data_IF_336238860768
#
_entry.id   IF_336238860768
#
_cell.length_a   1.000
_cell.length_b   1.000
_cell.length_c   1.000
_cell.angle_alpha   90.00
_cell.angle_beta   90.00
_cell.angle_gamma   90.00
#
_symmetry.space_group_name_H-M   'P 1'
#
loop_
_entity.id
_entity.type
_entity.pdbx_description
1 polymer ?
#
# COMPACT_ATOMS: atom_id res chain seq x y z
N UNK A 1 -6.18 -42.66 -18.00
CA UNK A 1 -5.38 -41.56 -18.64
C UNK A 1 -4.26 -41.19 -17.25
N UNK A 2 -3.12 -41.46 -17.65
CA UNK A 2 -2.26 -40.80 -16.19
C UNK A 2 -2.12 -39.61 -16.05
N UNK A 3 -2.18 -39.16 -14.90
CA UNK A 3 -2.07 -37.69 -14.66
C UNK A 3 -1.51 -36.64 -15.41
N UNK A 4 -0.01 -37.38 -16.20
CA UNK A 4 0.49 -36.39 -17.53
C UNK A 4 -0.03 -36.23 -18.25
N UNK A 5 -1.18 -37.21 -18.62
CA UNK A 5 -2.18 -36.85 -20.20
C UNK A 5 -3.53 -35.89 -19.76
N UNK A 6 -4.07 -36.07 -18.46
CA UNK A 6 -4.81 -34.81 -17.85
C UNK A 6 -4.17 -33.53 -17.88
N UNK A 7 -2.89 -33.15 -17.75
CA UNK A 7 -2.00 -31.75 -17.69
C UNK A 7 -1.82 -31.52 -19.07
N UNK A 8 -1.23 -32.55 -19.93
CA UNK A 8 -1.00 -32.05 -21.18
C UNK A 8 -2.38 -31.86 -21.81
N UNK A 9 -3.60 -32.13 -21.57
CA UNK A 9 -4.54 -31.76 -22.13
C UNK A 9 -4.87 -30.21 -21.78
N UNK A 10 -4.46 -30.13 -20.23
CA UNK A 10 -5.23 -29.42 -19.57
C UNK A 10 -4.02 -27.88 -20.26
N UNK A 11 -3.19 -27.96 -20.74
CA UNK A 11 -2.14 -27.23 -20.92
C UNK A 11 -2.32 -26.67 -22.62
N UNK A 12 -2.79 -27.85 -23.31
CA UNK A 12 -3.19 -27.93 -25.13
C UNK A 12 -4.67 -26.61 -24.92
N UNK A 13 -5.62 -26.56 -23.62
CA UNK A 13 -6.82 -25.92 -23.45
C UNK A 13 -6.28 -25.01 -23.14
N UNK A 14 -5.14 -24.37 -22.26
CA UNK A 14 -4.52 -22.99 -22.44
C UNK A 14 -4.26 -22.33 -23.12
N UNK A 15 -3.73 -23.24 -24.01
CA UNK A 15 -2.46 -22.53 -25.10
C UNK A 15 -3.77 -22.37 -26.33
N UNK A 16 -4.88 -22.87 -26.62
CA UNK A 16 -6.03 -22.46 -26.98
C UNK A 16 -6.72 -21.26 -26.75
N UNK A 17 -7.31 -20.64 -25.37
CA UNK A 17 -7.75 -20.03 -25.17
C UNK A 17 -6.59 -18.61 -25.26
N UNK A 18 -4.76 -18.55 -25.28
CA UNK A 18 -4.66 -17.48 -25.25
C UNK A 18 -4.33 -17.41 -26.61
N UNK A 19 -4.31 -18.02 -27.57
CA UNK A 19 -4.47 -17.47 -28.96
C UNK A 19 -5.92 -17.36 -29.16
N UNK A 20 -7.04 -17.34 -28.67
CA UNK A 20 -8.36 -16.68 -28.67
C UNK A 20 -8.27 -15.48 -28.61
N UNK A 21 -7.66 -14.88 -27.05
CA UNK A 21 -7.49 -13.85 -26.69
C UNK A 21 -6.19 -13.04 -27.55
N UNK A 22 -5.22 -13.36 -28.24
CA UNK A 22 -4.52 -12.95 -29.19
C UNK A 22 -5.21 -11.92 -30.53
N UNK A 23 -6.35 -13.30 -31.16
CA UNK A 23 -7.37 -12.75 -31.99
C UNK A 23 -7.80 -11.83 -31.75
N UNK A 24 -8.96 -11.85 -30.54
CA UNK A 24 -9.78 -10.84 -29.86
C UNK A 24 -8.80 -9.25 -30.03
N UNK A 25 -7.56 -9.31 -29.38
CA UNK A 25 -6.87 -8.22 -29.25
C UNK A 25 -6.36 -7.24 -30.16
N UNK A 26 -6.28 -8.67 -31.38
CA UNK A 26 -5.78 -7.53 -32.71
C UNK A 26 -7.04 -7.46 -33.13
N UNK A 27 -8.60 -7.97 -33.44
CA UNK A 27 -9.32 -7.46 -33.92
C UNK A 27 -9.64 -5.67 -33.09
N UNK A 28 -9.79 -5.81 -32.04
CA UNK A 28 -9.58 -4.45 -31.30
C UNK A 28 -9.07 -3.29 -31.55
N UNK A 29 -7.44 -3.54 -31.77
CA UNK A 29 -7.04 -2.61 -32.39
C UNK A 29 -6.80 -2.20 -33.97
N UNK A 30 -7.85 -3.22 -34.76
CA UNK A 30 -8.15 -2.73 -35.79
C UNK A 30 -9.67 -1.70 -35.74
N UNK A 31 -10.16 -2.19 -34.89
CA UNK A 31 -11.16 -1.01 -34.98
C UNK A 31 -11.20 -0.07 -34.43
N UNK A 32 -10.36 0.30 -33.19
CA UNK A 32 -9.99 1.58 -32.95
C UNK A 32 -8.79 2.55 -34.35
N UNK A 33 -8.38 1.93 -35.08
CA UNK A 33 -7.73 2.60 -36.09
C UNK A 33 -8.93 2.79 -37.38
N UNK A 34 -9.75 2.34 -37.60
CA UNK A 34 -11.35 2.79 -38.38
C UNK A 34 -11.87 4.11 -38.03
N UNK A 35 -12.02 4.42 -36.57
CA UNK A 35 -13.21 4.99 -35.86
C UNK A 35 -12.88 6.48 -36.16
N UNK A 36 -12.00 7.08 -36.99
CA UNK A 36 -11.58 8.62 -37.13
C UNK A 36 -11.37 9.14 -38.30
N UNK A 37 -12.23 8.92 -39.10
CA UNK A 37 -12.95 9.84 -40.03
C UNK A 37 -14.61 10.37 -40.84
N UNK A 38 -15.09 11.14 -39.91
CA UNK A 38 -16.32 12.18 -40.28
C UNK A 38 -15.88 13.34 -40.74
N UNK A 39 -16.61 13.47 -41.78
CA UNK A 39 -16.06 15.16 -42.25
C UNK A 39 -17.19 15.86 -42.17
N UNK A 40 -17.03 17.15 -41.53
CA UNK A 40 -17.84 18.15 -41.60
C UNK A 40 -18.30 18.80 -43.01
N UNK A 41 -18.83 20.20 -43.11
CA UNK A 41 -18.88 20.24 -44.47
C UNK A 41 -18.39 21.86 -44.22
N UNK A 42 -17.89 21.78 -45.51
CA UNK A 42 -17.11 23.30 -45.94
C UNK A 42 -18.20 24.59 -46.09
N UNK A 43 -17.50 25.87 -45.75
CA UNK A 43 -18.01 27.00 -46.07
C UNK A 43 -16.31 27.29 -46.38
N UNK A 44 -16.98 28.81 -47.99
CA UNK A 44 -15.39 28.96 -48.59
C UNK A 44 -15.31 30.68 -48.26
N UNK A 45 -14.21 31.14 -48.11
CA UNK A 45 -13.49 31.43 -49.00
C UNK A 45 -12.59 32.46 -48.40
N UNK A 46 -11.45 33.21 -49.07
CA UNK A 46 -10.24 32.51 -49.44
C UNK A 46 -9.08 33.42 -49.32
N UNK A 47 -7.46 33.18 -49.85
CA UNK A 47 -6.57 33.74 -50.34
C UNK A 47 -5.51 32.69 -50.42
N UNK A 48 -4.85 32.69 -51.26
CA UNK A 48 -3.37 32.86 -52.16
C UNK A 48 -2.18 32.73 -50.86
N UNK A 49 -1.71 31.20 -51.76
CA UNK A 49 -0.22 31.73 -52.18
C UNK A 49 1.46 31.19 -51.80
N UNK A 50 1.79 30.10 -52.24
CA UNK A 50 3.37 30.02 -52.67
C UNK A 50 4.07 28.55 -52.12
N UNK A 51 4.38 27.37 -52.76
CA UNK A 51 4.77 26.19 -53.20
C UNK A 51 6.05 26.31 -53.10
N UNK A 52 7.10 25.07 -53.17
CA UNK A 52 6.85 23.73 -52.87
C UNK A 52 8.08 23.35 -52.36
N UNK A 53 8.38 21.41 -52.99
CA UNK A 53 9.66 20.74 -52.63
C UNK A 53 9.51 19.86 -51.45
N UNK A 54 9.97 19.08 -51.21
CA UNK A 54 10.30 17.97 -52.40
C UNK A 54 10.24 16.23 -51.25
N UNK A 55 9.83 15.16 -51.94
CA UNK A 55 9.87 13.67 -51.69
C UNK A 55 11.74 13.56 -50.70
N UNK A 56 11.54 12.47 -49.80
CA UNK A 56 11.70 11.33 -50.16
C UNK A 56 12.03 10.00 -48.92
N UNK A 57 11.21 9.20 -48.98
CA UNK A 57 11.15 8.09 -48.37
C UNK A 57 12.83 7.55 -47.76
N UNK A 58 12.51 6.87 -46.76
CA UNK A 58 13.75 5.79 -46.21
C UNK A 58 13.01 5.09 -45.10
N UNK A 59 13.46 4.06 -45.78
CA UNK A 59 12.89 2.55 -45.07
C UNK A 59 14.37 1.50 -44.65
N UNK A 60 14.48 1.36 -43.77
CA UNK A 60 15.70 0.31 -43.09
C UNK A 60 14.33 -0.25 -41.94
N UNK A 61 14.17 -1.44 -42.07
CA UNK A 61 14.84 -2.63 -41.59
C UNK A 61 15.65 -2.93 -40.75
N UNK A 62 14.83 -3.56 -39.36
CA UNK A 62 15.70 -4.29 -37.90
C UNK A 62 16.32 -5.33 -38.25
N UNK A 63 17.32 -5.81 -38.23
CA UNK A 63 17.68 -7.47 -38.31
C UNK A 63 17.69 -7.62 -37.03
N UNK A 64 17.41 -8.98 -36.49
CA UNK A 64 17.08 -9.62 -35.06
C UNK A 64 17.70 -10.47 -35.28
N UNK A 65 19.21 -10.26 -34.31
CA UNK A 65 19.95 -11.75 -33.89
C UNK A 65 19.49 -11.95 -32.66
N UNK A 66 19.68 -13.13 -33.04
CA UNK A 66 19.48 -14.46 -32.00
C UNK A 66 20.18 -14.50 -31.31
N UNK A 67 19.86 -14.41 -30.29
CA UNK A 67 21.34 -14.64 -28.96
C UNK A 67 20.61 -15.69 -27.90
N UNK A 68 21.16 -17.19 -28.73
CA UNK A 68 21.38 -18.45 -27.93
C UNK A 68 22.55 -18.69 -26.98
N UNK A 69 22.31 -18.92 -25.48
CA UNK A 69 22.74 -18.80 -24.34
C UNK A 69 24.15 -19.85 -24.89
N UNK A 70 25.43 -19.70 -24.20
CA UNK A 70 26.33 -20.45 -24.97
C UNK A 70 26.81 -21.31 -23.86
N UNK A 71 27.17 -22.87 -24.10
CA UNK A 71 27.23 -23.97 -23.54
C UNK A 71 28.25 -23.91 -22.59
N UNK A 72 28.52 -23.99 -21.04
CA UNK A 72 29.86 -24.30 -20.66
C UNK A 72 30.27 -26.08 -20.86
N UNK A 73 31.03 -26.01 -20.74
CA UNK A 73 32.56 -27.04 -20.90
C UNK A 73 32.88 -26.99 -19.28
N UNK A 74 31.85 -28.38 -18.54
CA UNK A 74 32.97 -28.79 -17.76
C UNK A 74 34.28 -29.33 -17.43
N UNK A 75 35.37 -28.60 -16.67
CA UNK A 75 36.49 -28.44 -16.51
C UNK A 75 36.95 -28.27 -15.13
N UNK A 76 36.95 -29.98 -14.46
CA UNK A 76 37.38 -30.29 -13.31
C UNK A 76 38.99 -29.20 -12.66
N UNK A 77 38.97 -28.12 -11.97
CA UNK A 77 40.25 -28.04 -11.34
C UNK A 77 40.25 -27.55 -10.01
N UNK A 78 40.28 -28.41 -8.98
CA UNK A 78 40.22 -28.21 -7.57
C UNK A 78 41.31 -26.97 -6.71
N UNK A 79 41.01 -25.62 -6.79
CA UNK A 79 41.60 -24.70 -6.22
C UNK A 79 40.87 -23.72 -5.23
N UNK A 80 41.26 -23.95 -4.06
CA UNK A 80 40.39 -23.54 -2.53
C UNK A 80 40.58 -21.94 -2.97
N UNK A 81 39.76 -21.62 -3.45
CA UNK A 81 39.49 -20.40 -3.17
C UNK A 81 39.48 -19.39 -1.55
N UNK A 82 39.61 -18.43 -1.49
CA UNK A 82 40.00 -17.84 -0.21
C UNK A 82 38.47 -17.11 -0.19
N UNK A 83 37.84 -16.63 0.50
CA UNK A 83 36.58 -16.41 0.80
C UNK A 83 36.24 -15.15 0.06
N UNK A 84 35.79 -14.27 -0.91
CA UNK A 84 35.51 -13.39 -1.74
C UNK A 84 34.77 -12.28 -0.59
N UNK A 85 35.63 -11.62 -0.07
CA UNK A 85 34.94 -9.95 0.98
C UNK A 85 34.05 -9.87 -0.38
N UNK A 86 32.78 -10.21 0.02
CA UNK A 86 30.89 -9.80 -0.39
C UNK A 86 31.34 -8.09 0.05
N UNK A 87 31.87 -7.28 -0.77
CA UNK A 87 31.72 -6.04 -1.00
C UNK A 87 30.05 -5.52 -0.86
N UNK A 88 29.72 -5.32 0.06
CA UNK A 88 28.24 -4.86 0.80
C UNK A 88 27.93 -4.09 -0.46
N UNK A 89 27.22 -4.56 -1.88
CA UNK A 89 26.86 -3.23 -2.54
C UNK A 89 25.37 -2.77 -1.78
N UNK A 90 26.54 -1.25 -0.99
CA UNK A 90 25.23 -0.26 -1.21
C UNK A 90 25.30 0.81 -1.96
N UNK A 91 24.10 0.72 -2.57
CA UNK A 91 23.63 1.67 -3.74
C UNK A 91 24.32 3.52 -3.07
N UNK A 92 24.67 4.10 -3.81
CA UNK A 92 24.23 5.56 -3.77
C UNK A 92 23.16 5.84 -3.11
N UNK A 93 23.50 6.91 -2.06
CA UNK A 93 22.54 7.59 -1.68
C UNK A 93 21.63 7.98 -2.73
N UNK A 94 20.26 7.99 -3.13
CA UNK A 94 19.42 8.61 -3.95
C UNK A 94 19.00 9.88 -3.30
N UNK A 95 19.37 10.97 -4.17
CA UNK A 95 19.15 12.30 -3.45
C UNK A 95 17.91 12.80 -4.92
N UNK A 96 16.86 12.83 -4.66
CA UNK A 96 15.67 13.25 -5.40
C UNK A 96 14.74 14.50 -4.52
N UNK A 97 14.45 15.15 -5.28
CA UNK A 97 13.94 16.80 -4.94
C UNK A 97 12.34 16.08 -5.10
N UNK A 98 12.02 15.44 -4.93
CA UNK A 98 10.49 14.92 -5.46
C UNK A 98 10.37 14.42 -4.25
N UNK A 99 9.73 14.75 -2.88
CA UNK A 99 9.36 13.98 -1.89
C UNK A 99 7.43 13.46 -2.21
N UNK A 100 7.27 12.71 -1.14
CA UNK A 100 5.32 12.45 -1.45
C UNK A 100 4.94 13.63 -1.05
N UNK A 101 3.38 14.25 -1.43
CA UNK A 101 2.91 15.33 -1.10
C UNK A 101 2.89 15.20 0.07
N UNK A 102 2.26 14.28 1.01
CA UNK A 102 2.46 13.58 2.51
C UNK A 102 3.88 14.47 3.18
N UNK A 103 4.87 14.28 2.65
CA UNK A 103 5.88 14.37 2.93
C UNK A 103 6.26 16.32 2.97
N UNK A 104 5.58 16.42 1.83
CA UNK A 104 5.93 18.27 1.65
C UNK A 104 4.97 18.90 2.29
N UNK A 105 3.79 18.59 2.75
CA UNK A 105 2.68 18.92 3.80
C UNK A 105 3.44 18.76 5.17
N UNK A 106 3.89 17.83 5.30
CA UNK A 106 4.30 17.55 6.53
C UNK A 106 5.59 18.37 7.10
N UNK A 107 6.56 18.70 6.04
CA UNK A 107 7.66 19.63 6.28
C UNK A 107 7.06 20.96 6.14
N UNK A 108 6.29 21.35 5.07
CA UNK A 108 6.10 22.88 4.86
C UNK A 108 4.73 23.10 5.60
N UNK A 109 3.89 22.58 6.73
CA UNK A 109 2.73 22.55 7.43
C UNK A 109 2.93 23.55 8.61
N UNK A 110 4.38 23.36 9.08
CA UNK A 110 4.92 24.00 10.00
C UNK A 110 5.53 25.36 9.52
N UNK A 111 6.13 25.54 7.84
CA UNK A 111 6.19 26.84 7.92
C UNK A 111 5.13 28.08 7.43
N UNK A 112 3.90 27.49 6.87
CA UNK A 112 2.70 28.14 6.45
C UNK A 112 1.94 28.41 7.42
N UNK A 113 2.20 27.86 9.09
CA UNK A 113 0.84 27.86 10.06
C UNK A 113 1.68 29.71 10.50
N UNK A 114 2.40 30.49 10.10
CA UNK A 114 2.62 31.66 10.46
C UNK A 114 2.12 32.94 9.06
N UNK A 115 1.89 32.23 7.91
CA UNK A 115 1.49 33.06 7.08
C UNK A 115 0.37 32.57 6.48
N UNK A 116 -1.25 33.55 6.17
CA UNK A 116 -2.14 33.11 5.49
C UNK A 116 -3.41 32.12 6.21
N UNK A 117 -3.94 33.23 7.44
CA UNK A 117 -5.32 33.66 6.59
C UNK A 117 -5.75 34.45 6.10
N UNK A 118 -7.02 33.78 5.45
CA UNK A 118 -7.74 34.56 4.20
C UNK A 118 -7.36 35.04 3.40
N UNK A 119 -7.40 34.62 1.88
CA UNK A 119 -8.59 35.14 1.49
C UNK A 119 -8.96 34.86 -0.06
N UNK A 120 -10.27 34.70 -0.72
CA UNK A 120 -11.34 34.03 -1.79
C UNK A 120 -10.30 34.21 -3.28
N UNK A 121 -10.99 32.55 -3.54
CA UNK A 121 -11.26 32.63 -4.92
C UNK A 121 -11.86 31.59 -5.48
N UNK A 122 -13.41 31.14 -5.62
CA UNK A 122 -13.67 29.72 -5.88
C UNK A 122 -13.93 29.55 -7.40
N UNK A 123 -13.90 30.44 -8.27
CA UNK A 123 -14.54 30.31 -10.06
C UNK A 123 -13.30 30.05 -11.02
N UNK A 124 -12.17 30.11 -10.64
CA UNK A 124 -11.14 29.46 -12.01
C UNK A 124 -10.80 27.90 -11.71
N UNK A 125 -11.03 27.05 -10.69
CA UNK A 125 -11.14 25.86 -10.45
C UNK A 125 -10.46 24.90 -10.86
N UNK A 126 -11.64 24.58 -12.16
CA UNK A 126 -11.55 23.45 -12.98
C UNK A 126 -10.60 23.59 -14.17
N UNK A 127 -9.93 24.02 -14.89
CA UNK A 127 -8.99 24.46 -16.19
C UNK A 127 -7.99 24.62 -15.49
N UNK A 128 -7.87 25.32 -14.45
CA UNK A 128 -6.20 25.46 -13.69
C UNK A 128 -5.74 24.31 -12.74
N UNK A 129 -6.99 23.49 -12.32
CA UNK A 129 -6.70 21.83 -11.78
C UNK A 129 -6.42 21.08 -13.02
N UNK A 130 -7.00 21.28 -14.03
CA UNK A 130 -6.35 20.27 -15.25
C UNK A 130 -5.42 20.68 -15.68
N UNK A 131 -5.12 21.72 -15.67
CA UNK A 131 -3.59 22.25 -16.09
C UNK A 131 -2.23 21.59 -15.24
N UNK A 132 -2.84 21.77 -13.95
CA UNK A 132 -2.11 21.49 -12.79
C UNK A 132 -1.43 19.38 -12.79
N UNK A 133 -3.13 19.30 -13.18
CA UNK A 133 -2.66 17.63 -13.42
C UNK A 133 -1.90 17.31 -14.75
N UNK A 134 -1.78 17.83 -15.92
CA UNK A 134 -1.26 17.85 -17.03
C UNK A 134 0.63 17.94 -16.84
N UNK A 135 0.18 19.47 -16.12
CA UNK A 135 1.84 20.08 -15.85
C UNK A 135 2.20 18.43 -14.60
N UNK A 136 2.25 17.94 -13.51
CA UNK A 136 2.56 17.09 -13.14
C UNK A 136 2.59 16.01 -13.60
N UNK A 137 1.94 15.24 -14.78
CA UNK A 137 1.55 14.36 -15.81
C UNK A 137 3.25 14.36 -16.57
N UNK A 138 3.43 15.90 -16.96
CA UNK A 138 3.89 15.49 -18.07
C UNK A 138 5.68 15.51 -16.98
N UNK A 139 6.23 16.33 -16.28
CA UNK A 139 6.98 16.34 -15.34
C UNK A 139 7.57 14.95 -14.62
N UNK A 140 6.18 13.76 -14.43
CA UNK A 140 6.40 12.32 -13.83
C UNK A 140 6.75 12.20 -15.13
N UNK A 141 6.16 11.99 -16.49
CA UNK A 141 6.73 11.26 -17.65
C UNK A 141 8.76 11.73 -18.39
N UNK A 142 8.91 12.83 -17.64
CA UNK A 142 10.07 13.25 -17.70
C UNK A 142 11.04 12.77 -16.65
N UNK A 143 10.96 12.82 -15.33
CA UNK A 143 11.48 12.27 -14.46
C UNK A 143 11.59 10.50 -14.80
N UNK A 144 10.51 10.08 -15.33
CA UNK A 144 10.71 8.39 -15.51
C UNK A 144 11.55 8.13 -16.62
N UNK A 145 11.73 9.38 -17.54
CA UNK A 145 12.77 8.98 -18.87
C UNK A 145 14.15 9.35 -18.28
N UNK A 146 14.31 9.95 -17.72
CA UNK A 146 15.57 10.33 -16.90
C UNK A 146 16.09 9.11 -15.49
N UNK A 147 15.13 8.89 -14.90
CA UNK A 147 15.42 8.24 -13.41
C UNK A 147 15.00 7.19 -13.36
N UNK A 148 13.95 6.26 -14.25
CA UNK A 148 13.35 4.89 -14.07
C UNK A 148 13.93 3.91 -13.42
N UNK A 149 15.48 3.68 -13.45
CA UNK A 149 15.35 2.80 -13.20
C UNK A 149 16.06 2.71 -11.86
N UNK A 150 16.36 3.89 -11.31
CA UNK A 150 16.28 4.54 -9.63
C UNK A 150 15.29 4.37 -9.05
N UNK A 151 14.26 4.79 -9.84
CA UNK A 151 12.97 5.23 -8.98
C UNK A 151 12.24 3.58 -9.25
N UNK A 152 12.84 2.82 -10.01
CA UNK A 152 12.26 1.54 -9.68
C UNK A 152 13.01 0.87 -8.92
N UNK A 153 14.41 0.72 -8.67
CA UNK A 153 15.31 0.78 -7.65
C UNK A 153 14.61 0.88 -6.50
N UNK A 154 14.46 2.24 -6.10
CA UNK A 154 13.46 2.32 -5.05
C UNK A 154 12.25 1.88 -4.69
N UNK A 155 11.78 1.55 -5.45
CA UNK A 155 10.29 1.54 -5.40
C UNK A 155 10.19 -0.55 -4.79
N UNK A 156 11.69 -1.01 -5.22
CA UNK A 156 11.98 -2.74 -4.93
C UNK A 156 12.34 -2.45 -3.22
N UNK A 157 12.84 -1.87 -2.92
CA UNK A 157 13.41 -1.09 -1.69
C UNK A 157 12.26 -1.37 -0.79
N UNK A 158 11.23 -0.16 -1.45
CA UNK A 158 10.34 0.09 -0.59
C UNK A 158 9.20 -1.45 -0.29
N UNK A 159 9.20 -2.02 -0.71
CA UNK A 159 8.85 -3.41 -0.84
C UNK A 159 8.95 -4.23 0.44
N UNK A 160 10.35 -4.05 1.18
CA UNK A 160 10.41 -4.71 2.50
C UNK A 160 10.00 -3.38 3.14
N UNK A 161 8.54 -3.07 3.08
CA UNK A 161 8.26 -1.99 4.23
C UNK A 161 8.57 -0.71 4.84
N UNK A 162 10.23 -0.64 5.60
CA UNK A 162 10.84 -0.17 6.01
C UNK A 162 12.09 0.48 5.27
N UNK A 163 11.80 1.80 5.16
CA UNK A 163 12.46 2.44 4.12
C UNK A 163 13.47 3.68 4.80
N UNK A 164 14.69 4.23 4.92
CA UNK A 164 14.99 5.38 5.42
C UNK A 164 15.34 6.38 4.18
N UNK A 165 15.29 7.35 4.48
CA UNK A 165 14.96 8.47 3.28
C UNK A 165 16.07 9.82 3.78
N UNK A 166 16.67 10.32 2.57
CA UNK A 166 17.36 11.85 3.63
C UNK A 166 16.19 12.87 3.45
N UNK A 167 16.25 13.91 4.66
CA UNK A 167 15.14 15.40 4.43
C UNK A 167 16.02 16.31 4.49
N UNK A 168 15.74 16.86 3.45
CA UNK A 168 16.41 18.66 3.04
C UNK A 168 16.09 19.23 4.25
N UNK A 169 17.15 20.39 4.79
CA UNK A 169 17.26 21.00 5.84
C UNK A 169 15.48 22.37 4.79
N UNK A 170 14.50 22.69 5.66
CA UNK A 170 14.03 23.60 4.88
C UNK A 170 14.50 25.38 5.16
N UNK A 171 15.69 25.01 6.14
CA UNK A 171 15.83 26.10 6.57
C UNK A 171 17.99 26.04 5.76
N UNK A 172 18.25 25.55 4.86
CA UNK A 172 19.50 25.80 4.21
C UNK A 172 19.57 26.66 3.45
N UNK A 173 20.26 27.73 4.41
CA UNK A 173 20.63 28.89 3.48
C UNK A 173 22.15 28.41 2.96
N UNK A 174 21.95 29.11 1.38
CA UNK A 174 22.94 28.78 0.11
C UNK A 174 24.32 28.98 1.17
N UNK A 175 24.99 29.79 2.23
CA UNK A 175 26.14 29.88 2.54
C UNK A 175 26.21 29.39 3.83
N UNK A 176 25.67 28.18 4.40
CA UNK A 176 26.29 27.33 5.16
C UNK A 176 26.64 25.66 4.50
N UNK A 177 27.42 25.75 3.30
CA UNK A 177 27.67 24.38 3.17
C UNK A 177 29.39 24.02 4.13
N UNK A 178 28.68 22.61 4.89
CA UNK A 178 29.65 21.27 5.15
C UNK A 178 29.33 20.64 5.92
N UNK A 179 28.91 20.94 7.16
CA UNK A 179 28.18 19.96 8.31
C UNK A 179 26.86 19.91 8.94
N UNK A 180 25.92 20.43 7.52
CA UNK A 180 24.23 20.84 8.11
C UNK A 180 23.61 19.73 7.62
N UNK A 181 23.80 18.96 6.84
CA UNK A 181 22.48 18.12 5.73
C UNK A 181 22.53 17.37 7.06
N UNK A 182 22.73 15.96 7.89
CA UNK A 182 22.79 14.84 7.97
C UNK A 182 21.55 15.07 9.74
N UNK A 183 21.12 16.69 9.39
CA UNK A 183 20.75 16.76 10.75
C UNK A 183 19.13 16.08 10.60
N UNK A 184 19.06 15.52 9.33
CA UNK A 184 17.54 14.93 9.50
C UNK A 184 17.57 13.52 8.76
N UNK A 185 16.72 13.02 9.59
CA UNK A 185 16.34 11.42 8.88
C UNK A 185 15.03 11.38 8.62
N UNK A 186 14.40 10.73 7.85
CA UNK A 186 13.02 10.70 7.40
C UNK A 186 13.06 8.55 7.41
N UNK A 187 11.84 8.18 7.75
CA UNK A 187 11.62 6.82 8.13
C UNK A 187 9.84 6.56 7.34
N UNK A 188 9.91 5.64 6.41
CA UNK A 188 8.77 5.51 5.84
C UNK A 188 8.28 4.28 6.56
N UNK A 189 7.24 3.71 6.81
CA UNK A 189 6.52 2.75 6.94
C UNK A 189 5.50 2.36 5.85
N UNK A 190 6.02 1.27 5.13
CA UNK A 190 4.75 1.07 4.06
C UNK A 190 4.25 -0.25 4.71
N UNK A 191 3.12 -0.44 4.61
CA UNK A 191 1.90 -1.80 5.23
C UNK A 191 1.02 -2.52 3.85
N UNK A 192 1.44 -3.20 3.47
CA UNK A 192 0.09 -4.29 2.54
C UNK A 192 -0.90 -4.54 2.95
N UNK A 193 -1.81 -4.30 2.48
CA UNK A 193 -3.21 -4.82 2.66
C UNK A 193 -3.42 -5.61 1.84
N UNK A 194 -3.54 -7.16 2.37
CA UNK A 194 -3.42 -8.47 1.59
C UNK A 194 -4.90 -8.44 0.78
N UNK A 195 -5.83 -7.81 1.78
CA UNK A 195 -7.07 -7.68 1.51
C UNK A 195 -7.44 -7.20 -0.12
N UNK A 196 -7.48 -5.98 -0.33
CA UNK A 196 -7.09 -5.04 -1.37
C UNK A 196 -5.78 -4.72 -2.24
N UNK A 197 -5.29 -5.89 -1.90
CA UNK A 197 -3.62 -6.53 -2.44
C UNK A 197 -3.11 -5.35 -3.25
N UNK A 198 -3.08 -3.90 -2.34
CA UNK A 198 -1.95 -2.98 -2.27
C UNK A 198 -1.60 -2.63 -1.27
N UNK A 199 -0.76 -1.43 -0.99
CA UNK A 199 -0.08 -0.80 0.21
C UNK A 199 -0.79 0.34 0.64
N UNK A 200 -1.22 0.27 1.85
CA UNK A 200 -1.83 1.35 2.60
C UNK A 200 -1.12 2.76 2.41
N UNK A 201 -1.59 3.81 2.92
CA UNK A 201 -1.10 5.05 3.02
C UNK A 201 -0.12 4.94 3.51
N UNK A 202 1.16 5.47 3.27
CA UNK A 202 2.19 4.97 4.28
C UNK A 202 2.62 6.04 5.30
N UNK A 203 3.25 5.02 6.31
CA UNK A 203 3.16 6.40 7.84
C UNK A 203 4.80 6.59 7.37
N UNK A 204 5.08 8.16 8.28
CA UNK A 204 6.34 8.84 8.29
C UNK A 204 6.54 9.30 9.71
N UNK A 205 8.23 9.03 9.87
CA UNK A 205 8.90 9.60 10.85
C UNK A 205 9.58 10.23 10.86
N UNK A 206 9.68 11.70 11.14
CA UNK A 206 10.87 12.36 10.69
C UNK A 206 11.62 12.47 12.08
N UNK A 207 13.06 12.02 11.85
CA UNK A 207 14.17 12.55 13.14
C UNK A 207 14.71 13.58 13.14
N UNK A 208 15.20 14.02 14.11
CA UNK A 208 16.30 15.38 14.18
C UNK A 208 17.03 15.18 14.85
N UNK A 209 18.54 15.08 14.64
CA UNK A 209 20.15 15.06 15.20
C UNK A 209 19.82 16.46 16.31
N UNK A 210 20.29 16.03 17.64
CA UNK A 210 20.41 17.03 18.78
C UNK A 210 21.88 17.73 18.63
N UNK A 211 22.51 18.37 18.39
CA UNK A 211 23.47 19.50 18.33
C UNK A 211 24.59 18.90 19.54
N UNK A 212 23.92 18.53 20.36
CA UNK A 212 24.66 18.60 21.95
C UNK A 212 25.38 17.40 22.28
N UNK A 213 24.64 16.34 21.70
CA UNK A 213 24.80 15.16 21.78
C UNK A 213 24.86 13.96 21.05
N UNK A 214 24.28 14.39 19.55
CA UNK A 214 24.47 13.29 18.45
C UNK A 214 22.86 12.48 18.46
N UNK A 215 22.23 12.50 19.85
CA UNK A 215 20.87 11.91 19.99
C UNK A 215 19.81 11.97 18.84
N UNK A 216 18.98 11.05 18.19
CA UNK A 216 17.91 11.66 17.86
C UNK A 216 16.84 12.00 18.41
N UNK A 217 15.69 12.74 18.20
CA UNK A 217 14.59 12.67 18.55
C UNK A 217 13.49 12.93 17.50
N UNK A 218 12.03 12.01 17.43
CA UNK A 218 10.61 12.58 16.67
C UNK A 218 10.72 13.75 16.36
N UNK A 219 10.81 14.24 15.44
CA UNK A 219 10.71 15.58 15.01
C UNK A 219 9.35 15.57 14.68
N UNK A 220 8.86 15.02 13.64
CA UNK A 220 7.26 14.81 12.81
C UNK A 220 7.07 13.71 13.11
N UNK A 221 6.01 13.53 13.10
CA UNK A 221 4.98 12.14 12.84
C UNK A 221 3.56 12.05 11.60
N UNK A 222 3.22 11.28 11.13
CA UNK A 222 2.09 10.47 11.01
C UNK A 222 1.94 9.47 11.13
N UNK A 223 2.20 8.99 11.99
CA UNK A 223 1.91 7.36 12.73
C UNK A 223 0.68 7.97 14.05
N UNK A 224 -0.08 7.33 14.05
CA UNK A 224 -1.68 7.52 14.80
C UNK A 224 -1.12 7.42 16.13
N UNK A 225 -1.85 8.12 16.96
CA UNK A 225 -1.46 8.40 18.63
C UNK A 225 -1.17 7.25 19.43
N UNK A 226 -2.66 6.02 18.85
CA UNK A 226 -3.02 5.00 19.67
C UNK A 226 -1.39 4.04 19.46
N UNK A 227 -0.65 3.95 18.82
CA UNK A 227 0.73 3.56 18.50
C UNK A 227 1.77 4.23 19.73
N UNK A 228 2.13 3.41 20.28
CA UNK A 228 2.60 3.96 21.49
C UNK A 228 4.23 4.29 21.13
N UNK A 229 4.55 5.60 20.08
CA UNK A 229 5.78 5.64 19.72
C UNK A 229 6.40 6.28 20.43
N UNK A 230 6.28 7.61 21.35
CA UNK A 230 6.64 7.86 22.36
C UNK A 230 7.49 6.72 23.31
N UNK A 231 7.29 6.28 23.60
CA UNK A 231 7.49 5.04 24.45
C UNK A 231 8.71 3.88 23.77
N UNK A 232 8.45 3.34 22.55
CA UNK A 232 8.88 2.64 21.23
C UNK A 232 10.75 3.96 21.05
N UNK A 233 9.91 5.16 21.43
CA UNK A 233 11.17 6.35 20.98
C UNK A 233 12.18 6.01 22.22
N UNK A 234 11.97 5.87 22.99
CA UNK A 234 12.59 6.19 24.38
C UNK A 234 13.12 4.66 24.99
N UNK A 235 12.66 4.13 24.24
CA UNK A 235 13.17 2.33 24.69
C UNK A 235 14.05 2.08 23.48
N UNK A 236 14.56 2.62 22.56
CA UNK A 236 14.88 1.53 21.33
C UNK A 236 15.81 2.83 20.15
N UNK A 237 15.22 4.14 20.40
CA UNK A 237 15.63 5.13 18.89
C UNK A 237 17.21 5.61 18.80
N UNK A 238 17.67 5.35 20.33
CA UNK A 238 18.94 6.49 20.42
C UNK A 238 20.02 5.00 20.68
N UNK A 239 19.39 3.87 20.45
CA UNK A 239 19.65 2.56 20.97
C UNK A 239 20.33 1.60 19.66
N UNK A 240 19.30 1.70 19.23
CA UNK A 240 18.72 0.65 17.55
C UNK A 240 17.52 0.95 17.31
N UNK A 241 17.72 1.92 16.42
CA UNK A 241 17.09 2.61 14.92
C UNK A 241 16.15 1.31 14.32
N UNK A 242 17.34 0.43 14.00
CA UNK A 242 16.38 -1.00 13.42
C UNK A 242 15.32 -1.45 14.61
N UNK A 243 15.37 -1.63 15.71
CA UNK A 243 14.39 -2.47 16.38
C UNK A 243 13.50 -1.44 16.41
N UNK A 244 13.80 -0.14 16.86
CA UNK A 244 13.19 1.29 17.03
C UNK A 244 11.79 1.59 15.72
N UNK A 245 12.17 1.18 14.95
CA UNK A 245 11.79 0.81 13.52
C UNK A 245 11.05 -0.18 12.77
N UNK A 246 11.47 -1.19 13.63
CA UNK A 246 10.61 -2.38 13.53
C UNK A 246 9.64 -2.62 14.53
N UNK A 247 9.61 -2.19 15.53
CA UNK A 247 8.82 -2.30 16.67
C UNK A 247 7.41 -1.44 16.36
N UNK A 248 7.54 -0.30 15.90
CA UNK A 248 6.72 0.63 14.88
C UNK A 248 5.92 -0.20 14.03
N UNK A 249 6.58 -0.46 12.80
CA UNK A 249 6.27 -1.22 11.93
C UNK A 249 5.19 -2.21 12.56
N UNK A 250 5.82 -3.55 12.94
CA UNK A 250 4.88 -4.03 13.99
C UNK A 250 4.02 -4.11 14.67
N UNK A 251 3.67 -2.72 15.02
CA UNK A 251 2.05 -2.24 15.79
C UNK A 251 0.82 -1.87 14.09
N UNK A 252 1.54 -1.25 13.34
CA UNK A 252 1.40 -0.59 12.25
C UNK A 252 0.38 -2.10 11.19
N UNK A 253 1.36 -2.73 11.17
CA UNK A 253 0.72 -3.98 10.46
C UNK A 253 -0.19 -4.76 11.27
N UNK A 254 0.14 -5.16 12.94
CA UNK A 254 -1.24 -5.66 13.21
C UNK A 254 -2.49 -5.14 13.26
N UNK A 255 -2.22 -3.19 13.62
CA UNK A 255 -4.07 -2.21 13.57
C UNK A 255 -4.11 -3.06 11.85
N UNK A 256 -3.75 -3.06 10.93
CA UNK A 256 -4.06 -3.27 9.77
C UNK A 256 -4.53 -4.81 9.50
N UNK A 257 -3.86 -5.76 10.16
CA UNK A 257 -4.66 -7.07 10.23
C UNK A 257 -6.39 -7.30 11.41
N UNK A 258 -5.58 -6.10 12.32
CA UNK A 258 -7.51 -6.24 12.94
C UNK A 258 -8.51 -5.42 13.05
N UNK A 259 -7.89 -4.69 11.41
CA UNK A 259 -9.14 -3.81 10.89
C UNK A 259 -9.24 -4.98 9.68
N UNK A 260 -8.69 -5.69 8.54
CA UNK A 260 -9.24 -6.40 7.64
C UNK A 260 -9.65 -7.52 8.14
N UNK A 261 -9.55 -8.34 9.48
CA UNK A 261 -10.38 -9.36 9.99
C UNK A 261 -11.63 -8.93 10.54
N UNK A 262 -11.81 -7.46 11.31
CA UNK A 262 -13.26 -7.19 11.48
C UNK A 262 -14.19 -6.84 10.52
N UNK A 263 -13.41 -6.28 8.92
CA UNK A 263 -14.33 -6.26 7.87
C UNK A 263 -14.45 -7.01 7.32
N UNK A 264 -13.33 -8.46 7.01
CA UNK A 264 -13.80 -9.59 6.65
C UNK A 264 -14.95 -10.27 7.51
N UNK A 265 -15.20 -10.43 8.67
CA UNK A 265 -15.92 -10.73 9.45
C UNK A 265 -17.56 -9.85 9.30
N UNK A 266 -17.45 -8.57 9.45
CA UNK A 266 -18.65 -7.61 8.76
C UNK A 266 -18.86 -8.28 7.70
N UNK A 267 -18.66 -8.42 6.42
CA UNK A 267 -18.61 -8.84 5.02
C UNK A 267 -19.60 -10.22 5.34
N UNK A 268 -19.09 -10.56 5.90
CA UNK A 268 -19.93 -12.32 5.93
C UNK A 268 -21.37 -12.37 6.97
N UNK A 269 -21.37 -11.10 7.83
CA UNK A 269 -22.76 -11.00 8.62
C UNK A 269 -23.66 -11.19 7.78
N UNK A 270 -25.01 -11.74 8.25
CA UNK A 270 -26.10 -12.04 7.68
C UNK A 270 -26.90 -10.62 7.61
N UNK A 271 -27.96 -10.06 6.71
CA UNK A 271 -28.49 -8.98 7.10
C UNK A 271 -29.33 -9.47 8.04
N UNK A 272 -30.18 -8.83 9.20
CA UNK A 272 -30.16 -6.98 9.52
C UNK A 272 -28.92 -7.28 10.40
N UNK A 273 -27.85 -7.84 10.44
CA UNK A 273 -26.75 -7.92 11.00
C UNK A 273 -25.88 -6.71 10.77
N UNK A 274 -25.52 -5.91 12.17
CA UNK A 274 -24.81 -4.72 12.02
C UNK A 274 -23.02 -4.69 12.65
N UNK A 275 -22.11 -4.13 12.24
CA UNK A 275 -21.00 -3.99 13.16
C UNK A 275 -20.36 -2.22 13.22
N UNK A 276 -20.51 -1.98 14.16
CA UNK A 276 -19.78 -0.55 14.11
C UNK A 276 -18.80 -0.66 15.69
N UNK A 277 -17.44 0.00 14.83
CA UNK A 277 -16.24 0.16 15.91
C UNK A 277 -15.73 1.61 16.23
N UNK A 278 -14.48 1.44 16.76
CA UNK A 278 -13.84 2.64 16.73
C UNK A 278 -12.77 2.76 15.75
N UNK A 279 -12.25 3.64 15.95
CA UNK A 279 -10.82 3.75 14.55
C UNK A 279 -9.88 3.11 14.83
N UNK A 280 -9.90 2.23 15.83
CA UNK A 280 -8.63 1.07 16.13
C UNK A 280 -9.60 0.15 16.09
N UNK A 281 -10.12 -0.21 16.04
CA UNK A 281 -11.29 -1.42 16.50
C UNK A 281 -10.66 -2.40 18.19
N UNK A 282 -10.44 -1.59 18.89
CA UNK A 282 -10.15 -1.22 20.26
C UNK A 282 -11.94 -2.00 20.95
N UNK A 283 -12.60 -1.54 20.18
CA UNK A 283 -14.29 -1.81 20.55
C UNK A 283 -14.69 -1.95 20.14
N UNK A 284 -15.29 -3.41 19.71
CA UNK A 284 -16.16 -3.47 18.31
C UNK A 284 -17.64 -4.06 18.57
N UNK A 285 -18.75 -3.54 18.16
CA UNK A 285 -20.25 -3.81 18.71
C UNK A 285 -20.88 -4.60 17.40
N UNK A 286 -21.42 -5.90 17.61
CA UNK A 286 -21.69 -6.70 16.61
C UNK A 286 -23.16 -7.26 17.47
N UNK A 287 -24.36 -6.61 16.54
CA UNK A 287 -25.55 -6.92 16.43
C UNK A 287 -26.10 -7.84 15.56
N UNK A 288 -26.36 -8.66 16.03
CA UNK A 288 -26.81 -9.89 15.33
C UNK A 288 -28.07 -10.29 15.24
N UNK A 289 -28.67 -10.19 13.92
CA UNK A 289 -29.61 -10.60 13.66
C UNK A 289 -31.06 -9.63 14.36
N UNK A 290 -30.54 -8.49 14.81
CA UNK A 290 -31.54 -7.75 16.00
C UNK A 290 -31.90 -8.73 17.11
N UNK A 291 -31.27 -9.91 17.43
CA UNK A 291 -31.39 -10.62 18.80
C UNK A 291 -31.08 -10.33 19.67
N UNK A 292 -29.24 -10.19 19.76
CA UNK A 292 -28.73 -9.48 20.40
C UNK A 292 -27.68 -9.15 20.02
N UNK A 293 -26.58 -8.64 20.76
CA UNK A 293 -25.28 -7.38 21.01
C UNK A 293 -24.00 -8.35 21.61
N UNK A 294 -23.15 -8.32 21.00
CA UNK A 294 -21.81 -8.87 21.33
C UNK A 294 -20.63 -7.32 21.47
N UNK A 295 -20.77 -7.05 22.42
CA UNK A 295 -19.52 -6.15 22.48
C UNK A 295 -17.54 -6.78 22.57
N UNK A 296 -17.13 -6.94 21.47
CA UNK A 296 -15.53 -7.10 21.86
C UNK A 296 -14.76 -6.41 22.23
N UNK A 297 -14.54 -6.25 23.47
CA UNK A 297 -13.24 -5.15 23.57
C UNK A 297 -11.70 -5.79 23.35
N UNK A 298 -10.94 -5.28 22.42
CA UNK A 298 -9.60 -6.03 22.04
C UNK A 298 -8.58 -5.24 22.54
N UNK A 299 -7.55 -5.44 22.24
CA UNK A 299 -5.72 -5.10 22.25
C UNK A 299 -5.65 -4.96 21.04
N UNK A 300 -4.34 -5.12 20.63
CA UNK A 300 -3.78 -4.82 19.34
C UNK A 300 -3.81 -6.10 18.82
N UNK A 301 -3.76 -7.32 19.61
CA UNK A 301 -3.35 -9.36 19.17
C UNK A 301 -4.43 -9.80 19.72
N UNK A 302 -5.37 -9.89 20.45
CA UNK A 302 -6.55 -10.81 20.96
C UNK A 302 -7.76 -9.82 21.69
N UNK A 303 -8.72 -10.73 21.60
CA UNK A 303 -10.24 -10.30 22.16
C UNK A 303 -9.64 -10.42 23.79
N UNK A 304 -9.77 -9.16 24.83
CA UNK A 304 -9.51 -9.17 26.10
C UNK A 304 -10.56 -9.32 27.26
N UNK A 305 -12.24 -9.05 26.66
CA UNK A 305 -13.56 -8.95 27.24
C UNK A 305 -14.07 -9.11 26.09
N UNK A 306 -15.22 -9.54 26.50
CA UNK A 306 -16.56 -9.89 25.43
C UNK A 306 -17.33 -9.21 26.45
N UNK A 307 -18.65 -9.04 26.36
CA UNK A 307 -20.40 -8.87 26.52
C UNK A 307 -20.98 -9.25 25.68
N UNK A 308 -21.68 -10.32 26.49
CA UNK A 308 -23.34 -10.53 25.43
C UNK A 308 -24.25 -10.00 26.17
N UNK A 309 -25.10 -8.96 25.03
CA UNK A 309 -26.77 -7.98 25.73
C UNK A 309 -27.41 -8.89 24.88
N UNK A 310 -28.98 -8.84 25.69
CA UNK A 310 -29.91 -9.08 25.03
C UNK A 310 -30.01 -10.75 25.38
N UNK A 311 -31.65 -10.93 24.78
CA UNK A 311 -32.64 -12.33 25.10
C UNK A 311 -32.42 -13.09 23.62
N UNK A 312 -31.68 -14.27 24.16
CA UNK A 312 -31.72 -14.99 23.23
C UNK A 312 -32.96 -15.77 23.19
N UNK A 313 -34.24 -15.42 22.31
CA UNK A 313 -35.57 -15.91 22.46
C UNK A 313 -35.27 -17.86 22.80
N UNK A 314 -36.00 -18.47 23.50
CA UNK A 314 -36.21 -20.21 23.32
C UNK A 314 -37.53 -20.13 24.94
N UNK A 315 -38.38 -20.76 24.56
CA UNK A 315 -39.46 -21.34 25.26
C UNK A 315 -39.19 -21.40 26.60
N UNK A 316 -40.15 -21.00 27.34
CA UNK A 316 -40.70 -21.16 28.93
C UNK A 316 -39.66 -21.86 29.77
N UNK A 317 -38.63 -23.29 29.16
CA UNK A 317 -37.66 -23.19 29.93
C UNK A 317 -36.13 -23.02 29.63
N UNK A 318 -36.00 -22.37 29.00
CA UNK A 318 -34.52 -22.03 28.24
C UNK A 318 -34.45 -20.90 28.94
N UNK A 319 -34.36 -20.40 30.21
CA UNK A 319 -33.94 -19.40 31.12
C UNK A 319 -32.27 -19.60 31.62
N UNK A 320 -32.00 -20.49 31.81
CA UNK A 320 -30.73 -21.74 32.88
C UNK A 320 -30.26 -21.73 31.27
N UNK A 321 -30.40 -22.03 29.98
CA UNK A 321 -29.66 -22.16 28.79
C UNK A 321 -29.19 -20.86 28.34
N UNK A 322 -30.00 -19.63 28.55
CA UNK A 322 -29.39 -18.21 28.10
C UNK A 322 -28.26 -18.03 28.93
N UNK A 323 -28.25 -18.34 30.43
CA UNK A 323 -27.13 -18.01 31.00
C UNK A 323 -25.66 -19.17 30.38
N UNK A 324 -26.19 -19.94 30.18
CA UNK A 324 -25.03 -21.01 29.39
C UNK A 324 -24.50 -20.40 28.28
N UNK A 325 -25.25 -19.62 27.43
CA UNK A 325 -24.65 -19.72 26.06
C UNK A 325 -23.95 -18.24 26.10
N UNK A 326 -24.26 -17.12 26.93
CA UNK A 326 -23.59 -16.23 27.47
C UNK A 326 -21.97 -16.36 27.82
N UNK A 327 -22.13 -16.94 28.72
CA UNK A 327 -20.76 -17.28 29.74
C UNK A 327 -20.04 -18.35 28.34
N UNK A 328 -20.36 -19.07 27.46
CA UNK A 328 -19.85 -19.73 27.04
C UNK A 328 -19.19 -19.02 25.92
N UNK A 329 -20.01 -18.02 25.07
CA UNK A 329 -19.38 -17.05 24.00
C UNK A 329 -18.30 -15.89 25.19
N UNK A 330 -18.40 -15.59 26.07
CA UNK A 330 -17.71 -15.03 26.64
C UNK A 330 -16.08 -15.63 26.79
N UNK A 331 -16.43 -16.84 27.28
CA UNK A 331 -15.14 -17.92 27.47
C UNK A 331 -14.52 -18.40 26.46
N UNK A 332 -14.96 -18.52 25.04
CA UNK A 332 -14.83 -18.86 24.20
C UNK A 332 -13.76 -17.77 23.36
N UNK A 333 -14.94 -16.61 23.35
CA UNK A 333 -13.65 -15.48 22.44
C UNK A 333 -12.87 -14.89 23.48
N UNK A 334 -12.98 -15.20 24.78
CA UNK A 334 -11.48 -14.48 25.08
C UNK A 334 -10.35 -14.69 25.47
N UNK A 335 -9.42 -14.44 24.73
CA UNK A 335 -7.65 -14.52 24.42
C UNK A 335 -8.33 -15.26 22.95
N UNK A 336 -8.89 -15.29 22.30
CA UNK A 336 -8.85 -15.57 21.37
C UNK A 336 -7.56 -14.09 20.35
N UNK A 337 -6.67 -15.06 19.50
CA UNK A 337 -6.02 -14.02 18.93
C UNK A 337 -6.85 -13.11 17.60
N UNK A 338 -6.21 -12.54 17.14
CA UNK A 338 -7.34 -11.32 15.74
C UNK A 338 -7.01 -12.31 14.67
N UNK A 339 -5.51 -12.64 14.67
CA UNK A 339 -4.87 -13.81 14.28
C UNK A 339 -5.67 -14.97 13.83
N UNK A 340 -6.66 -15.29 12.77
CA UNK A 340 -7.75 -16.49 12.65
C UNK A 340 -8.42 -16.09 13.39
N UNK A 341 -8.93 -15.05 14.11
CA UNK A 341 -10.61 -14.75 14.63
C UNK A 341 -11.40 -14.77 13.31
N UNK A 342 -11.26 -14.24 12.14
CA UNK A 342 -12.05 -14.67 10.91
C UNK A 342 -13.12 -16.16 10.46
N UNK A 343 -11.68 -16.83 10.79
CA UNK A 343 -12.42 -18.15 10.68
C UNK A 343 -12.75 -18.97 11.83
N UNK A 344 -11.94 -18.51 13.32
CA UNK A 344 -13.26 -18.96 14.40
C UNK A 344 -14.11 -18.08 14.31
N UNK A 345 -13.95 -17.12 14.07
CA UNK A 345 -15.45 -16.52 14.44
C UNK A 345 -17.03 -17.14 14.42
N UNK A 346 -16.97 -17.58 13.58
CA UNK A 346 -18.45 -17.60 12.64
C UNK A 346 -18.53 -19.73 13.73
N UNK A 347 -17.55 -19.85 13.67
CA UNK A 347 -17.66 -21.57 14.18
C UNK A 347 -17.77 -21.14 16.01
N UNK A 348 -17.34 -20.34 16.75
CA UNK A 348 -17.47 -20.36 17.92
C UNK A 348 -19.10 -19.85 17.82
N UNK A 349 -19.60 -18.83 17.49
CA UNK A 349 -21.16 -17.94 17.20
C UNK A 349 -21.80 -19.84 17.20
N UNK A 350 -21.43 -20.81 16.24
CA UNK A 350 -22.48 -22.05 15.91
C UNK A 350 -22.40 -22.95 17.04
N UNK A 351 -20.82 -23.16 17.63
CA UNK A 351 -21.09 -23.90 18.68
C UNK A 351 -21.97 -22.88 19.90
N UNK A 352 -22.03 -21.31 20.24
CA UNK A 352 -22.68 -21.11 21.31
C UNK A 352 -23.96 -21.02 20.76
N UNK A 353 -24.61 -21.69 19.64
CA UNK A 353 -25.99 -21.31 19.16
C UNK A 353 -26.32 -20.03 18.91
N UNK A 354 -25.85 -19.29 18.52
CA UNK A 354 -25.71 -17.55 18.44
C UNK A 354 -26.11 -17.88 16.93
N UNK A 355 -25.23 -18.91 16.15
CA UNK A 355 -25.82 -18.37 14.69
C UNK A 355 -26.72 -19.56 14.09
N UNK A 356 -27.61 -18.89 14.01
CA UNK A 356 -29.21 -19.47 13.33
C UNK A 356 -28.94 -19.47 11.96
N UNK A 357 -28.71 -20.99 11.47
CA UNK A 357 -29.14 -21.59 10.24
C UNK A 357 -30.46 -21.21 10.45
N UNK A 358 -31.45 -21.01 9.18
CA UNK A 358 -32.70 -21.35 8.85
C UNK A 358 -32.70 -21.25 7.38
#
# INVERSE_FOLDING_TARGET
MSALERYKKELESLEAEVDELKRKLALDKTTILRGSVTPEPNDQLPTDNKTPHETTSNKRELEMEDITPPRTHFGNRNKRAKPAESVDYIPEIAHHEYFDELINNLMVSSLNVLEKEETLKEENTALEKENKVKESTNKWNQLILQHGEKIQTENIYRLAGITTFPVNNPNKTEVEDTDGDDRFLGIRFDVFDKSLAKFSTPHYVILKKLVKNDNWFVFKTTIPRFVPLNILAAEYLNFDLFMFSKQVRKHLVQLQLKKSTFLDIQSRLKSPSRMEYDIEFSKVNIKVLNRFEMILICDLFKVTNVIVVGDLMIDAEGANRNVSIKDAAEVLFRGCEIRGLKDSFFKIMEECGLFIER
#
